data_IF_177121514578
#
_entry.id   IF_177121514578
#
_cell.length_a   1.000
_cell.length_b   1.000
_cell.length_c   1.000
_cell.angle_alpha   90.00
_cell.angle_beta   90.00
_cell.angle_gamma   90.00
#
_symmetry.space_group_name_H-M   'P 1'
#
loop_
_entity.id
_entity.type
_entity.pdbx_description
1 polymer ?
#
# COMPACT_ATOMS: atom_id res chain seq x y z
N UNK A 1 -4.43 27.71 -3.84
CA UNK A 1 -3.71 27.63 -3.27
C UNK A 1 -2.41 26.23 -2.93
N UNK A 2 -2.47 25.48 -3.63
CA UNK A 2 -1.51 24.68 -3.49
C UNK A 2 -0.30 25.10 -4.37
N UNK A 3 -0.82 25.54 -5.47
CA UNK A 3 -0.28 26.54 -6.54
C UNK A 3 0.40 27.54 -6.29
N UNK A 4 0.56 27.94 -5.01
CA UNK A 4 1.30 29.32 -4.28
C UNK A 4 1.98 28.36 -3.09
N UNK A 5 1.20 27.17 -2.58
CA UNK A 5 2.08 27.19 -1.32
C UNK A 5 2.31 25.31 -1.41
N UNK A 6 3.58 25.07 -1.65
CA UNK A 6 4.51 23.67 -1.93
C UNK A 6 3.72 22.65 -0.86
N UNK A 7 3.72 23.19 0.39
CA UNK A 7 3.47 22.55 2.09
C UNK A 7 2.19 22.60 1.60
N UNK A 8 0.97 22.50 0.95
CA UNK A 8 -0.09 22.17 1.17
C UNK A 8 -0.52 21.32 0.26
N UNK A 9 0.92 20.70 -0.62
CA UNK A 9 0.28 19.74 -1.90
C UNK A 9 -0.37 18.22 -1.23
N UNK A 10 0.17 18.03 0.35
CA UNK A 10 0.14 16.97 0.59
C UNK A 10 -1.73 16.59 0.68
N UNK A 11 -2.29 17.42 1.50
CA UNK A 11 -3.35 17.94 2.21
C UNK A 11 -4.13 18.09 0.49
N UNK A 12 -4.08 18.68 0.15
CA UNK A 12 -4.51 18.62 -1.53
C UNK A 12 -4.66 17.28 -2.18
N UNK A 13 -3.48 17.01 -2.35
CA UNK A 13 -3.79 15.17 -2.55
C UNK A 13 -4.53 14.51 -2.36
N UNK A 14 -4.74 14.42 -0.97
CA UNK A 14 -5.76 13.89 0.16
C UNK A 14 -7.06 13.90 -0.44
N UNK A 15 -7.24 15.38 -0.19
CA UNK A 15 -8.58 16.02 -0.46
C UNK A 15 -9.54 15.30 -1.79
N UNK A 16 -8.42 15.40 -3.05
CA UNK A 16 -8.51 15.00 -4.51
C UNK A 16 -8.68 13.41 -3.96
N UNK A 17 -7.79 12.77 -3.20
CA UNK A 17 -8.05 11.43 -2.87
C UNK A 17 -9.65 10.70 -2.12
N UNK A 18 -9.61 11.09 -1.75
CA UNK A 18 -11.01 11.20 -0.91
C UNK A 18 -12.23 11.93 -1.39
N UNK A 19 -12.29 12.23 -2.50
CA UNK A 19 -13.42 13.06 -3.35
C UNK A 19 -13.27 12.13 -4.77
N UNK A 20 -13.01 11.04 -4.39
CA UNK A 20 -12.60 9.58 -5.86
C UNK A 20 -12.01 10.43 -7.04
N UNK A 21 -11.29 11.57 -7.12
CA UNK A 21 -10.35 11.96 -7.80
C UNK A 21 -8.75 11.07 -7.80
N UNK A 22 -8.44 9.73 -7.57
CA UNK A 22 -7.81 9.36 -7.91
C UNK A 22 -6.46 9.61 -8.29
N UNK A 23 -6.51 9.89 -10.17
CA UNK A 23 -5.67 10.50 -11.02
C UNK A 23 -4.96 11.66 -10.71
N UNK A 24 -5.97 12.64 -10.42
CA UNK A 24 -5.00 13.81 -9.85
C UNK A 24 -4.49 13.75 -8.54
N UNK A 25 -5.13 13.03 -7.36
CA UNK A 25 -4.04 12.81 -6.24
C UNK A 25 -2.75 12.69 -6.16
N UNK A 26 -2.93 11.17 -7.57
CA UNK A 26 -1.24 10.78 -7.81
C UNK A 26 -0.68 11.46 -8.72
N UNK A 27 -1.41 12.74 -9.84
CA UNK A 27 -0.69 13.95 -10.21
C UNK A 27 -0.03 14.48 -9.28
N UNK A 28 -0.53 14.92 -8.17
CA UNK A 28 -0.28 15.86 -7.27
C UNK A 28 0.81 15.04 -6.21
N UNK A 29 0.58 14.22 -5.61
CA UNK A 29 1.44 13.36 -4.96
C UNK A 29 2.89 13.05 -5.67
N UNK A 30 2.80 13.41 -6.79
CA UNK A 30 4.27 13.57 -7.84
C UNK A 30 5.28 14.67 -7.16
N UNK A 31 4.51 15.26 -7.27
CA UNK A 31 5.11 16.68 -6.76
C UNK A 31 5.78 16.99 -4.87
N UNK A 32 5.00 16.21 -4.58
CA UNK A 32 5.45 16.46 -3.16
C UNK A 32 7.31 16.08 -2.65
N UNK A 33 8.10 16.67 -2.13
CA UNK A 33 9.56 17.04 -1.54
C UNK A 33 9.48 15.77 -0.64
N UNK A 34 8.41 15.57 0.69
CA UNK A 34 8.76 14.90 1.69
C UNK A 34 8.64 13.45 1.07
N UNK A 35 9.25 12.24 1.00
CA UNK A 35 9.69 10.91 0.50
C UNK A 35 8.61 10.01 1.47
N UNK A 36 8.79 10.01 3.14
CA UNK A 36 7.58 9.79 3.32
C UNK A 36 6.34 9.61 3.85
N UNK A 37 5.84 11.20 3.13
CA UNK A 37 4.46 11.37 2.85
C UNK A 37 3.74 10.96 1.42
N UNK A 38 4.82 11.38 1.10
CA UNK A 38 5.05 10.96 -0.61
C UNK A 38 4.33 9.50 -0.96
N UNK A 39 5.06 8.56 -0.39
CA UNK A 39 5.44 7.07 -0.01
C UNK A 39 4.04 6.58 0.19
N UNK A 40 3.42 7.05 1.76
CA UNK A 40 2.57 6.66 2.67
C UNK A 40 0.84 6.63 1.53
N UNK A 41 0.86 8.13 0.69
CA UNK A 41 -0.16 8.61 0.43
C UNK A 41 -0.23 7.58 -1.21
N UNK A 42 0.83 7.64 -1.73
CA UNK A 42 1.53 6.89 -3.03
C UNK A 42 0.62 4.99 -2.76
N UNK A 43 1.20 4.51 -1.79
CA UNK A 43 0.62 3.17 -1.83
C UNK A 43 -1.15 3.23 -1.24
N UNK A 44 -1.66 4.07 -0.63
CA UNK A 44 -3.08 4.09 -0.46
C UNK A 44 -3.95 4.49 -1.92
N UNK A 45 -2.93 5.11 -2.72
CA UNK A 45 -3.48 5.53 -4.09
C UNK A 45 -3.09 4.84 -5.33
N UNK A 46 -2.60 3.82 -5.27
CA UNK A 46 -2.17 2.66 -6.00
C UNK A 46 -3.34 1.57 -5.62
N UNK A 47 -3.45 1.02 -4.22
CA UNK A 47 -4.20 0.01 -3.46
C UNK A 47 -5.97 0.84 -3.64
N UNK A 48 -6.18 1.73 -3.76
CA UNK A 48 -7.51 2.83 -4.56
C UNK A 48 -7.88 2.57 -5.64
N UNK A 49 -6.81 2.54 -6.32
CA UNK A 49 -7.24 2.46 -8.08
C UNK A 49 -6.77 0.70 -8.24
N UNK A 50 -6.67 -0.11 -7.23
CA UNK A 50 -6.49 -1.56 -7.37
C UNK A 50 -5.10 -1.71 -8.57
N UNK A 51 -3.86 -0.94 -8.51
CA UNK A 51 -2.70 -1.25 -9.09
C UNK A 51 -2.10 -2.01 -8.01
N UNK A 52 -2.01 -3.09 -7.61
CA UNK A 52 -1.64 -4.05 -7.31
C UNK A 52 -0.06 -4.33 -7.34
N UNK A 53 0.46 -4.28 -8.43
CA UNK A 53 1.75 -4.87 -9.34
C UNK A 53 2.70 -3.31 -8.59
N UNK A 54 2.09 -2.00 -8.78
CA UNK A 54 2.31 -1.06 -8.33
C UNK A 54 2.65 -0.47 -6.72
N UNK A 55 1.61 -1.12 -6.27
CA UNK A 55 1.56 -1.29 -4.70
C UNK A 55 2.77 -2.38 -3.93
N UNK A 56 3.00 -3.32 -4.41
CA UNK A 56 4.05 -4.14 -4.44
C UNK A 56 5.41 -3.65 -4.45
N UNK A 57 5.30 -2.78 -6.09
CA UNK A 57 7.11 -2.54 -6.06
C UNK A 57 7.47 -0.91 -5.68
N UNK A 58 6.41 -0.77 -4.81
CA UNK A 58 6.37 0.20 -3.60
C UNK A 58 7.16 -0.70 -2.49
N UNK A 59 7.53 -2.33 -1.94
CA UNK A 59 8.25 -2.76 -1.03
C UNK A 59 9.35 -1.44 -0.72
N UNK A 60 10.17 -1.68 -2.01
CA UNK A 60 12.06 -1.42 -1.80
C UNK A 60 11.85 0.21 -1.11
N UNK A 61 10.78 1.57 -2.35
CA UNK A 61 10.81 2.43 -1.56
C UNK A 61 10.72 2.79 -0.50
N UNK A 62 9.60 1.79 0.56
CA UNK A 62 9.18 2.26 1.60
C UNK A 62 9.72 1.38 2.63
N UNK A 63 10.71 0.75 2.81
CA UNK A 63 11.97 -0.14 3.06
C UNK A 63 13.36 1.11 3.38
N UNK A 64 13.47 1.64 2.55
CA UNK A 64 14.55 2.71 2.39
C UNK A 64 14.60 3.77 3.08
N UNK A 65 13.17 4.12 3.60
CA UNK A 65 12.52 5.67 4.14
C UNK A 65 12.23 4.96 5.29
N UNK A 66 12.36 3.68 5.84
CA UNK A 66 11.71 3.48 7.06
C UNK A 66 10.62 3.19 7.47
N UNK A 67 9.59 2.87 6.46
CA UNK A 67 7.87 3.08 6.31
C UNK A 67 7.84 1.85 6.91
N UNK A 68 8.28 0.53 6.61
CA UNK A 68 8.01 -0.78 6.73
C UNK A 68 7.99 -1.09 8.34
N UNK A 69 8.74 -0.23 8.95
CA UNK A 69 8.47 -0.32 10.77
C UNK A 69 6.89 0.17 11.13
N UNK A 70 6.08 0.96 9.92
CA UNK A 70 4.63 1.09 10.55
C UNK A 70 3.72 -0.08 9.68
N UNK A 71 3.73 -1.16 10.79
CA UNK A 71 2.78 -1.95 10.36
C UNK A 71 1.68 -1.97 9.76
N UNK A 72 1.03 -1.00 9.38
CA UNK A 72 -0.56 -0.90 8.61
C UNK A 72 0.27 -0.93 7.05
N UNK A 73 1.38 -0.32 6.87
CA UNK A 73 1.66 -0.13 5.72
C UNK A 73 2.58 -1.57 5.43
N UNK A 74 3.24 -2.55 6.36
CA UNK A 74 4.08 -4.02 5.86
C UNK A 74 2.65 -4.65 5.66
N UNK A 75 1.57 -4.63 6.37
CA UNK A 75 0.14 -5.00 5.50
C UNK A 75 -0.01 -4.82 4.63
N UNK A 76 0.16 -3.49 4.33
CA UNK A 76 -0.32 -2.83 2.62
C UNK A 76 0.02 -3.70 1.78
N UNK A 77 1.60 -3.76 1.95
CA UNK A 77 2.66 -4.52 0.94
C UNK A 77 2.43 -5.94 0.70
N UNK A 78 1.91 -6.63 2.18
CA UNK A 78 1.64 -7.93 1.99
C UNK A 78 0.41 -8.30 0.83
N UNK A 79 -0.45 -7.19 1.39
CA UNK A 79 -1.70 -7.43 0.44
C UNK A 79 -1.79 -6.94 -1.11
N UNK A 80 -1.08 -6.09 -0.96
CA UNK A 80 -0.32 -6.27 -2.59
C UNK A 80 0.16 -7.02 -3.44
N UNK A 81 1.13 -7.95 -2.25
CA UNK A 81 1.86 -9.22 -3.19
C UNK A 81 1.22 -10.10 -3.33
N UNK A 82 0.34 -10.44 -2.34
CA UNK A 82 -0.80 -11.28 -1.80
C UNK A 82 -1.45 -11.45 -3.47
N UNK A 83 -2.01 -9.50 -3.82
CA UNK A 83 -3.33 -9.37 -5.05
C UNK A 83 -2.25 -9.85 -6.38
N UNK A 84 -0.80 -9.56 -6.34
CA UNK A 84 0.02 -9.99 -7.77
C UNK A 84 0.72 -11.49 -7.61
N UNK A 85 0.01 -12.35 -6.99
CA UNK A 85 0.64 -13.83 -6.67
C UNK A 85 1.79 -14.04 -6.07
N UNK A 86 2.22 -13.10 -5.51
CA UNK A 86 3.61 -12.87 -5.27
C UNK A 86 3.72 -13.86 -3.32
N UNK A 87 3.05 -14.61 -3.35
CA UNK A 87 2.78 -15.33 -2.01
C UNK A 87 4.02 -15.65 -0.63
N UNK A 88 4.94 -16.13 -1.08
CA UNK A 88 6.27 -16.24 -0.42
C UNK A 88 6.24 -15.04 -0.02
N UNK A 89 6.31 -14.04 -0.71
CA UNK A 89 6.93 -12.40 -0.60
C UNK A 89 5.99 -11.65 0.45
N UNK A 90 4.87 -12.15 0.60
CA UNK A 90 3.48 -11.02 1.26
C UNK A 90 3.51 -11.91 2.63
N UNK A 91 4.02 -14.03 2.37
CA UNK A 91 3.95 -14.29 3.88
C UNK A 91 5.19 -13.87 4.70
N UNK A 92 6.52 -13.58 4.46
CA UNK A 92 7.34 -12.85 5.09
C UNK A 92 6.99 -11.65 5.88
N UNK A 93 6.13 -11.06 5.05
CA UNK A 93 5.53 -9.34 5.26
C UNK A 93 4.90 -9.45 6.66
N UNK A 94 3.81 -10.90 6.32
CA UNK A 94 2.86 -11.24 7.67
C UNK A 94 3.36 -11.92 8.86
N UNK A 95 4.94 -12.24 8.83
CA UNK A 95 5.44 -13.08 9.53
C UNK A 95 6.10 -11.94 10.78
N UNK A 96 6.36 -10.76 10.31
CA UNK A 96 6.91 -9.44 11.31
C UNK A 96 5.59 -8.77 11.75
N UNK A 97 4.75 -9.18 11.57
CA UNK A 97 3.28 -8.28 12.52
C UNK A 97 2.97 -8.62 13.99
N UNK A 98 3.22 -7.60 14.97
CA UNK A 98 3.32 -7.65 16.40
C UNK A 98 2.09 -7.45 16.57
N UNK A 99 1.32 -6.47 15.88
CA UNK A 99 0.24 -5.55 16.44
C UNK A 99 -1.34 -6.47 16.82
N UNK A 100 -1.68 -6.52 17.55
CA UNK A 100 -3.27 -7.19 17.77
C UNK A 100 -4.18 -7.31 16.93
N UNK A 101 -4.29 -6.19 16.34
CA UNK A 101 -5.46 -5.72 15.74
C UNK A 101 -5.27 -6.01 14.37
N UNK A 102 -4.20 -6.30 13.78
CA UNK A 102 -3.36 -6.76 12.25
C UNK A 102 -3.64 -8.43 12.12
N UNK A 103 -3.96 -9.15 13.60
CA UNK A 103 -3.50 -10.63 13.32
C UNK A 103 -4.73 -11.50 12.92
N UNK A 104 -6.08 -10.61 12.82
CA UNK A 104 -6.99 -11.24 12.42
C UNK A 104 -7.20 -11.04 10.90
N UNK A 105 -6.84 -9.94 10.32
CA UNK A 105 -6.42 -9.49 8.78
C UNK A 105 -5.57 -10.60 8.21
N UNK A 106 -4.52 -10.75 9.17
CA UNK A 106 -3.21 -11.61 8.71
C UNK A 106 -3.46 -13.08 8.47
N UNK A 107 -4.20 -13.47 9.84
CA UNK A 107 -4.86 -14.66 9.53
C UNK A 107 -5.88 -14.88 7.97
N UNK A 108 -6.23 -14.22 8.30
CA UNK A 108 -7.39 -13.83 6.72
C UNK A 108 -6.51 -14.11 5.52
N UNK A 109 -5.69 -13.30 5.36
CA UNK A 109 -5.10 -12.80 4.16
C UNK A 109 -4.00 -14.56 3.91
N UNK A 110 -3.34 -15.31 4.93
CA UNK A 110 -2.92 -16.53 4.96
C UNK A 110 -3.58 -17.39 4.21
N UNK A 111 -4.70 -17.57 4.73
CA UNK A 111 -6.14 -18.12 4.50
C UNK A 111 -5.97 -18.46 2.96
N UNK A 112 -6.44 -17.01 2.78
CA UNK A 112 -6.33 -16.96 1.32
C UNK A 112 -5.34 -17.46 -0.20
N UNK A 113 -4.06 -17.31 0.94
CA UNK A 113 -3.19 -17.80 0.05
C UNK A 113 -2.91 -18.94 0.06
N UNK A 114 -3.18 -19.83 1.25
CA UNK A 114 -3.53 -21.34 0.97
C UNK A 114 -4.46 -21.89 0.01
N UNK A 115 -5.45 -21.29 0.36
CA UNK A 115 -6.75 -21.46 -0.99
C UNK A 115 -6.06 -21.19 -2.19
N UNK A 116 -5.49 -20.42 -3.08
CA UNK A 116 -4.70 -20.25 -4.00
C UNK A 116 -3.97 -20.87 -4.30
N UNK A 117 -2.81 -21.69 -3.49
CA UNK A 117 -2.07 -22.65 -3.88
C UNK A 117 -2.06 -24.31 -3.97
N UNK A 118 -3.23 -24.31 -3.03
CA UNK A 118 -4.41 -25.55 -3.37
C UNK A 118 -4.65 -25.74 -4.41
N UNK A 119 -5.71 -24.65 -4.84
CA UNK A 119 -6.57 -24.39 -6.06
C UNK A 119 -6.55 -23.10 -6.52
N UNK A 120 -6.14 -22.95 -7.47
CA UNK A 120 -5.72 -21.52 -8.01
C UNK A 120 -6.66 -20.93 -8.41
N UNK A 121 -7.70 -21.60 -8.90
CA UNK A 121 -9.46 -21.09 -8.91
C UNK A 121 -9.85 -20.28 -8.19
N UNK A 122 -9.37 -20.48 -6.78
CA UNK A 122 -9.78 -19.72 -5.94
C UNK A 122 -9.36 -18.42 -5.67
N UNK A 123 -8.25 -17.76 -6.18
CA UNK A 123 -7.23 -16.77 -6.69
C UNK A 123 -8.68 -15.24 -6.40
N UNK A 124 -9.83 -15.60 -6.95
CA UNK A 124 -10.31 -14.02 -7.89
C UNK A 124 -11.15 -13.37 -7.14
#
# INVERSE_FOLDING_TARGET
AALIDPTLLAEAAELYRRSGQAYRALSLNGQLADQPEKFRQRLALYLQLRYFEQAAAMETPLYRVGLLEEEDLRYAIAYALFKSGEFDRAEVHLAELTRPDLFRKAAELRRAIQDCEEDSWKCL
#
